data_IF_773614292832
#
_entry.id   IF_773614292832
#
_cell.length_a   1.000
_cell.length_b   1.000
_cell.length_c   1.000
_cell.angle_alpha   90.00
_cell.angle_beta   90.00
_cell.angle_gamma   90.00
#
_symmetry.space_group_name_H-M   'P 1'
#
loop_
_entity.id
_entity.type
_entity.pdbx_description
1 polymer ?
#
# COMPACT_ATOMS: atom_id res chain seq x y z
N UNK A 1 -37.96 60.84 -57.44
CA UNK A 1 -36.62 59.88 -57.64
C UNK A 1 -36.15 59.17 -55.94
N UNK A 2 -36.92 58.32 -55.85
CA UNK A 2 -36.45 57.26 -54.42
C UNK A 2 -35.93 56.22 -54.86
N UNK A 3 -34.13 56.26 -54.13
CA UNK A 3 -33.72 55.55 -54.30
C UNK A 3 -33.97 54.42 -53.14
N UNK A 4 -33.92 53.15 -53.47
CA UNK A 4 -34.29 51.56 -52.54
C UNK A 4 -32.64 51.41 -52.09
N UNK A 5 -32.38 51.52 -51.09
CA UNK A 5 -31.03 50.74 -50.48
C UNK A 5 -31.34 49.05 -50.30
N UNK A 6 -30.87 48.56 -51.03
CA UNK A 6 -31.06 46.80 -50.76
C UNK A 6 -30.13 46.79 -49.19
N UNK A 7 -30.68 46.42 -48.42
CA UNK A 7 -29.86 45.28 -47.39
C UNK A 7 -29.33 44.16 -47.54
N UNK A 8 -28.29 44.14 -47.73
CA UNK A 8 -27.30 42.74 -48.08
C UNK A 8 -27.21 42.53 -46.48
N UNK A 9 -27.47 41.14 -46.56
CA UNK A 9 -27.43 40.44 -45.12
C UNK A 9 -26.44 39.63 -45.28
N UNK A 10 -25.29 39.56 -44.40
CA UNK A 10 -23.96 38.69 -44.40
C UNK A 10 -24.09 38.12 -43.42
N UNK A 11 -24.51 36.70 -43.71
CA UNK A 11 -24.82 35.89 -42.89
C UNK A 11 -22.98 34.84 -42.18
N UNK A 12 -23.02 34.88 -41.01
CA UNK A 12 -21.54 35.00 -40.38
C UNK A 12 -21.50 33.73 -40.21
N UNK A 13 -21.41 32.14 -40.69
CA UNK A 13 -21.48 31.16 -40.52
C UNK A 13 -19.75 30.87 -39.08
N UNK A 14 -20.39 30.69 -38.22
CA UNK A 14 -19.40 31.02 -37.13
C UNK A 14 -19.73 29.37 -36.81
N UNK A 15 -18.23 28.84 -37.83
CA UNK A 15 -17.43 27.11 -37.47
C UNK A 15 -17.17 27.38 -36.26
N UNK A 16 -18.03 26.56 -35.25
CA UNK A 16 -17.31 25.95 -34.11
C UNK A 16 -16.17 24.97 -34.47
N UNK A 17 -14.66 25.13 -34.05
CA UNK A 17 -13.91 24.59 -34.44
C UNK A 17 -14.19 23.68 -32.96
N UNK A 18 -14.93 22.78 -32.83
CA UNK A 18 -14.80 21.78 -31.85
C UNK A 18 -13.20 20.91 -31.97
N UNK A 19 -12.31 21.52 -30.85
CA UNK A 19 -11.11 20.81 -30.78
C UNK A 19 -11.40 19.99 -29.73
N UNK A 20 -11.39 18.63 -30.36
CA UNK A 20 -11.60 17.62 -29.68
C UNK A 20 -9.78 17.06 -28.50
N UNK A 21 -9.88 17.56 -27.89
CA UNK A 21 -9.25 17.15 -26.89
C UNK A 21 -9.01 15.42 -26.76
N UNK A 22 -8.12 14.87 -27.95
CA UNK A 22 -7.91 13.72 -27.69
C UNK A 22 -7.24 13.86 -26.33
N UNK A 23 -7.81 12.78 -25.11
CA UNK A 23 -7.02 12.41 -24.33
C UNK A 23 -5.87 11.62 -24.63
N UNK A 24 -4.56 12.47 -23.99
CA UNK A 24 -3.43 11.71 -24.51
C UNK A 24 -3.41 10.55 -24.17
N UNK A 25 -3.16 9.28 -25.09
CA UNK A 25 -3.59 7.74 -24.22
C UNK A 25 -1.99 7.90 -22.97
N UNK A 26 -2.21 7.26 -22.23
CA UNK A 26 -0.87 7.42 -21.06
C UNK A 26 0.24 7.16 -21.46
N UNK A 27 1.11 7.99 -20.58
CA UNK A 27 2.64 7.16 -21.46
C UNK A 27 3.06 6.20 -20.66
N UNK A 28 2.80 6.01 -19.61
CA UNK A 28 3.23 4.96 -18.81
C UNK A 28 2.43 3.35 -19.15
N UNK A 29 1.04 3.43 -19.39
CA UNK A 29 0.36 2.15 -19.76
C UNK A 29 0.49 2.22 -21.32
N UNK A 30 0.91 2.90 -22.01
CA UNK A 30 1.32 2.72 -23.62
C UNK A 30 3.18 1.80 -23.34
N UNK A 31 3.68 2.84 -22.69
CA UNK A 31 4.67 2.26 -22.06
C UNK A 31 5.08 0.25 -21.81
N UNK A 32 4.20 0.21 -20.63
CA UNK A 32 3.96 -1.10 -20.56
C UNK A 32 3.20 -2.00 -21.49
N UNK A 33 2.31 -1.37 -22.12
CA UNK A 33 2.01 -2.68 -23.11
C UNK A 33 2.76 -2.46 -24.36
N UNK A 34 3.41 -1.46 -24.86
CA UNK A 34 4.57 -1.79 -26.02
C UNK A 34 5.90 -2.58 -25.52
N UNK A 35 6.29 -2.89 -24.10
CA UNK A 35 7.07 -3.57 -23.69
C UNK A 35 6.74 -4.87 -23.36
N UNK A 36 5.31 -5.05 -22.87
CA UNK A 36 4.91 -6.21 -22.79
C UNK A 36 5.15 -6.44 -21.04
N UNK A 37 5.83 -5.47 -20.57
CA UNK A 37 6.33 -5.41 -19.37
C UNK A 37 5.29 -4.74 -17.99
N UNK A 38 4.78 -5.06 -16.94
CA UNK A 38 4.83 -4.52 -15.43
C UNK A 38 5.69 -4.25 -15.03
N UNK A 39 6.65 -3.19 -14.17
CA UNK A 39 7.69 -3.14 -13.35
C UNK A 39 6.92 -2.71 -12.11
N UNK A 40 6.90 -3.57 -11.32
CA UNK A 40 6.37 -3.88 -9.83
C UNK A 40 6.92 -3.51 -8.67
N UNK A 41 7.17 -2.26 -8.19
CA UNK A 41 8.02 -2.04 -6.76
C UNK A 41 7.25 -2.54 -5.57
N UNK A 42 7.47 -3.05 -4.82
CA UNK A 42 6.90 -4.02 -3.50
C UNK A 42 8.40 -4.58 -2.43
N UNK A 43 8.34 -4.85 -1.10
CA UNK A 43 9.39 -5.33 -0.21
C UNK A 43 10.12 -6.42 -0.19
N UNK A 44 11.21 -6.66 -0.15
CA UNK A 44 11.82 -7.81 -0.24
C UNK A 44 11.60 -8.68 1.12
N UNK A 45 11.32 -8.40 2.04
CA UNK A 45 11.93 -8.75 3.44
C UNK A 45 10.24 -8.42 4.80
N UNK A 46 8.96 -8.85 3.96
CA UNK A 46 7.81 -8.38 4.31
C UNK A 46 6.83 -9.20 4.62
N UNK A 47 7.16 -10.84 5.26
CA UNK A 47 6.91 -11.97 5.15
C UNK A 47 5.25 -11.69 6.10
N UNK A 48 4.07 -12.24 5.98
CA UNK A 48 3.50 -12.87 4.90
C UNK A 48 2.94 -12.02 2.91
N UNK A 49 3.37 -10.74 3.00
CA UNK A 49 2.95 -9.81 2.27
C UNK A 49 4.15 -9.90 0.81
N UNK A 50 5.07 -9.59 0.73
CA UNK A 50 6.45 -9.99 -0.04
C UNK A 50 7.72 -10.30 0.57
N UNK A 51 8.27 -11.08 -0.15
CA UNK A 51 9.39 -11.73 0.73
C UNK A 51 10.38 -11.99 -0.42
N UNK A 52 11.29 -12.37 -0.90
CA UNK A 52 12.54 -13.28 -1.24
C UNK A 52 12.27 -14.78 -0.64
N UNK A 53 12.11 -15.89 -1.64
CA UNK A 53 12.03 -17.07 -0.87
C UNK A 53 13.61 -17.62 -0.74
N UNK A 54 13.34 -18.53 0.04
CA UNK A 54 15.11 -19.65 -0.35
C UNK A 54 15.65 -19.56 -1.37
N UNK A 55 14.17 -19.96 -2.68
CA UNK A 55 14.78 -19.99 -4.06
C UNK A 55 15.41 -18.70 -4.34
N UNK A 56 15.32 -17.68 -4.09
CA UNK A 56 15.64 -16.52 -4.75
C UNK A 56 14.50 -15.66 -5.63
N UNK A 57 13.26 -16.10 -5.37
CA UNK A 57 11.80 -15.81 -5.84
C UNK A 57 11.17 -15.12 -5.11
N UNK A 58 10.77 -13.95 -5.52
CA UNK A 58 9.00 -13.16 -4.94
C UNK A 58 8.66 -13.98 -4.69
N UNK A 59 7.67 -14.38 -3.51
CA UNK A 59 6.70 -14.54 -2.76
C UNK A 59 5.76 -13.68 -1.66
N UNK A 60 4.86 -14.17 -1.54
CA UNK A 60 3.80 -13.37 -0.61
C UNK A 60 2.22 -12.83 -1.51
N UNK A 61 1.30 -12.40 -0.26
CA UNK A 61 0.17 -11.96 -0.94
C UNK A 61 0.55 -10.83 -2.22
N UNK A 62 1.15 -9.75 -2.00
CA UNK A 62 1.06 -9.03 -2.70
C UNK A 62 1.80 -9.06 -4.41
N UNK A 63 2.84 -10.24 -4.06
CA UNK A 63 3.48 -10.45 -5.56
C UNK A 63 2.13 -11.34 -6.41
N UNK A 64 1.21 -12.16 -5.26
CA UNK A 64 0.33 -13.12 -6.23
C UNK A 64 -0.71 -12.06 -6.68
N UNK A 65 -1.05 -11.05 -6.09
CA UNK A 65 -1.89 -9.93 -6.74
C UNK A 65 -1.47 -9.38 -8.07
N UNK A 66 -0.40 -8.90 -7.31
CA UNK A 66 0.82 -8.15 -8.47
C UNK A 66 0.64 -9.22 -9.68
N UNK A 67 1.33 -10.52 -9.78
CA UNK A 67 1.09 -11.23 -10.50
C UNK A 67 -0.21 -11.73 -11.40
N UNK A 68 -1.63 -11.41 -10.66
CA UNK A 68 -2.81 -11.62 -10.85
C UNK A 68 -2.81 -10.21 -12.09
N UNK A 69 -2.59 -9.06 -11.40
CA UNK A 69 -2.91 -8.01 -12.24
C UNK A 69 -2.18 -7.73 -13.55
N UNK A 70 -1.27 -8.05 -13.24
CA UNK A 70 -0.04 -8.32 -14.74
C UNK A 70 -0.85 -9.30 -15.94
N UNK A 71 -0.89 -10.65 -15.46
CA UNK A 71 -1.95 -11.14 -16.27
C UNK A 71 -3.08 -10.64 -17.06
N UNK A 72 -4.22 -10.20 -16.73
CA UNK A 72 -4.78 -9.43 -16.95
C UNK A 72 -5.00 -8.44 -17.90
N UNK A 73 -3.61 -8.01 -17.57
CA UNK A 73 -3.01 -6.83 -18.20
C UNK A 73 -2.80 -7.11 -19.63
N UNK A 74 -2.42 -8.81 -19.65
CA UNK A 74 -2.09 -9.05 -20.69
C UNK A 74 -0.59 -8.99 -21.30
N UNK A 75 0.30 -8.60 -19.97
CA UNK A 75 1.70 -8.46 -19.86
C UNK A 75 2.49 -9.63 -18.50
N UNK A 76 3.72 -9.27 -18.53
CA UNK A 76 4.74 -10.10 -17.88
C UNK A 76 4.78 -9.07 -17.03
N UNK A 77 5.19 -9.80 -15.20
CA UNK A 77 5.54 -9.33 -14.22
C UNK A 77 6.93 -9.36 -13.86
N UNK A 78 7.33 -7.68 -13.66
CA UNK A 78 8.91 -7.74 -13.10
C UNK A 78 8.94 -7.30 -11.94
N UNK A 79 9.29 -7.47 -10.55
CA UNK A 79 9.55 -7.14 -9.32
C UNK A 79 11.12 -6.34 -9.45
N UNK A 80 10.63 -5.45 -8.11
CA UNK A 80 11.96 -4.87 -7.82
C UNK A 80 11.34 -4.39 -6.66
N UNK A 81 12.29 -4.15 -5.69
CA UNK A 81 12.01 -3.91 -4.07
C UNK A 81 13.06 -2.47 -3.39
N UNK A 82 12.82 -1.34 -4.17
CA UNK A 82 13.33 -0.33 -3.75
C UNK A 82 12.78 0.17 -2.02
N UNK A 83 14.08 0.66 -1.48
CA UNK A 83 13.58 1.00 0.05
C UNK A 83 11.85 1.59 0.01
N UNK A 84 11.45 1.42 1.70
CA UNK A 84 9.96 1.65 1.73
C UNK A 84 9.85 2.98 1.69
N UNK A 85 10.67 4.04 1.96
CA UNK A 85 10.40 5.39 2.01
C UNK A 85 10.74 5.82 0.76
N UNK A 86 11.67 5.36 -0.21
CA UNK A 86 11.65 5.55 -2.15
C UNK A 86 10.67 5.29 -2.77
N UNK A 87 9.97 4.32 -2.06
CA UNK A 87 8.52 4.03 -2.60
C UNK A 87 7.20 5.04 -2.13
N UNK A 88 7.55 5.37 -0.93
CA UNK A 88 6.02 6.35 -0.53
C UNK A 88 6.56 7.66 -0.67
N UNK A 89 7.77 8.22 -1.16
CA UNK A 89 8.00 9.34 -1.86
C UNK A 89 7.54 9.99 -2.65
N UNK A 90 7.05 9.09 -3.87
CA UNK A 90 6.84 9.45 -5.17
C UNK A 90 7.87 10.06 -5.87
N UNK A 91 7.93 10.43 -6.99
CA UNK A 91 8.88 10.94 -8.13
C UNK A 91 9.54 10.04 -8.63
N UNK A 92 8.91 8.96 -8.88
CA UNK A 92 9.80 7.80 -9.21
C UNK A 92 9.94 8.11 -10.77
N UNK A 93 10.09 8.76 -11.60
CA UNK A 93 10.57 8.75 -12.63
C UNK A 93 10.89 7.87 -13.87
N UNK A 94 9.19 6.87 -13.69
CA UNK A 94 9.44 5.68 -14.81
C UNK A 94 10.40 4.76 -14.06
N UNK A 95 11.02 4.64 -12.84
CA UNK A 95 11.72 3.05 -12.43
C UNK A 95 11.12 1.84 -12.38
N UNK A 96 9.79 2.57 -11.91
CA UNK A 96 9.04 1.18 -12.09
C UNK A 96 7.99 1.84 -12.27
N UNK A 97 6.18 0.77 -12.80
CA UNK A 97 5.24 1.28 -12.80
C UNK A 97 4.16 1.64 -11.76
N UNK A 98 3.73 0.28 -10.89
CA UNK A 98 3.16 0.48 -9.81
C UNK A 98 3.77 0.10 -8.97
N UNK A 99 2.95 0.40 -7.63
CA UNK A 99 3.45 -0.43 -5.96
C UNK A 99 2.14 -0.78 -5.89
N UNK A 100 2.80 -2.59 -5.33
CA UNK A 100 1.99 -3.41 -5.05
C UNK A 100 2.51 -3.53 -3.36
N UNK A 101 2.22 -3.47 -2.28
CA UNK A 101 3.11 -3.48 -1.42
C UNK A 101 2.66 -2.74 -0.11
N UNK A 102 0.96 -3.37 -0.42
CA UNK A 102 0.17 -2.49 1.05
C UNK A 102 0.19 -0.90 1.40
N UNK A 103 0.12 -0.54 0.29
CA UNK A 103 0.44 0.63 0.83
C UNK A 103 -1.07 1.73 1.55
N UNK A 104 -1.31 2.01 2.68
CA UNK A 104 -2.21 2.76 3.19
C UNK A 104 -2.75 4.24 2.25
N UNK A 105 -3.30 4.71 1.85
CA UNK A 105 -3.66 5.78 1.49
C UNK A 105 -3.85 6.81 2.53
N UNK A 106 -2.61 7.84 2.71
CA UNK A 106 -2.76 8.85 3.06
C UNK A 106 -2.77 10.26 2.98
N UNK A 107 -3.30 11.37 3.37
CA UNK A 107 -3.63 12.59 2.76
C UNK A 107 -2.32 13.34 1.95
N UNK A 108 -1.42 13.09 3.16
CA UNK A 108 0.42 13.27 3.14
C UNK A 108 0.83 12.57 1.70
N UNK A 109 0.82 11.47 1.53
CA UNK A 109 1.00 10.30 0.16
C UNK A 109 0.24 10.93 -0.95
N UNK A 110 -0.90 11.54 -0.62
CA UNK A 110 -1.82 11.29 -1.94
C UNK A 110 -1.37 13.08 -2.64
N UNK A 111 -0.50 13.63 -1.96
CA UNK A 111 0.07 15.27 -2.90
C UNK A 111 1.37 14.61 -3.71
N UNK A 112 1.61 13.14 -3.96
CA UNK A 112 2.83 12.79 -4.53
C UNK A 112 2.39 11.68 -5.12
N UNK A 113 0.96 10.58 -4.80
CA UNK A 113 0.91 9.39 -5.30
C UNK A 113 -0.42 9.34 -5.44
N UNK A 114 -1.09 8.40 -6.22
CA UNK A 114 -2.50 7.86 -6.75
C UNK A 114 -3.07 6.95 -6.31
N UNK A 115 -3.89 6.47 -5.92
CA UNK A 115 -4.31 5.31 -5.11
C UNK A 115 -6.05 4.74 -6.26
N UNK A 116 -5.19 4.26 -7.02
CA UNK A 116 -6.42 3.95 -7.65
C UNK A 116 -7.51 2.59 -7.65
N UNK A 117 -6.81 1.85 -6.46
CA UNK A 117 -7.88 0.64 -5.94
C UNK A 117 -7.39 0.42 -4.65
N UNK A 118 -8.51 -0.27 -3.65
CA UNK A 118 -7.60 -0.43 -2.32
C UNK A 118 -8.04 -2.01 -2.45
N UNK A 119 -6.89 -2.95 -1.97
CA UNK A 119 -7.84 -4.35 -2.71
C UNK A 119 -7.59 -5.63 -1.27
N UNK A 120 -7.28 -4.72 -0.03
CA UNK A 120 -7.71 -5.26 1.24
C UNK A 120 -7.50 -4.21 2.41
N UNK A 121 -7.76 -4.91 3.73
CA UNK A 121 -7.31 -4.27 4.69
C UNK A 121 -7.15 -5.17 5.83
N UNK A 122 -5.84 -4.59 6.93
CA UNK A 122 -5.15 -5.00 7.70
C UNK A 122 -5.34 -3.98 8.98
N UNK A 123 -5.27 -5.11 10.36
CA UNK A 123 -4.94 -3.85 11.34
C UNK A 123 -3.72 -4.15 11.99
N UNK A 124 -3.46 -2.73 12.31
CA UNK A 124 -1.53 -2.57 13.05
C UNK A 124 -2.21 -3.32 14.38
N UNK A 125 -1.03 -3.73 15.12
CA UNK A 125 -0.81 -4.36 16.39
C UNK A 125 0.36 -4.15 17.04
N UNK A 126 0.68 -3.85 18.17
CA UNK A 126 1.70 -4.05 19.34
C UNK A 126 2.04 -5.65 19.49
N UNK A 127 3.75 -6.09 19.90
CA UNK A 127 3.91 -7.19 19.91
C UNK A 127 4.88 -6.99 20.92
N UNK A 128 5.19 -7.82 21.95
CA UNK A 128 6.60 -7.34 23.17
C UNK A 128 7.34 -8.88 22.94
N UNK A 129 8.34 -8.91 23.53
CA UNK A 129 9.09 -10.11 23.80
C UNK A 129 8.50 -10.43 24.57
N UNK A 130 8.53 -12.03 24.40
CA UNK A 130 7.59 -13.59 25.05
C UNK A 130 7.91 -12.97 26.89
N UNK A 131 9.37 -12.32 27.67
CA UNK A 131 9.68 -12.07 28.73
C UNK A 131 9.44 -10.80 29.20
N UNK A 132 8.83 -9.84 28.48
CA UNK A 132 8.59 -8.38 28.54
C UNK A 132 7.32 -8.20 29.78
N UNK A 133 7.76 -7.89 31.15
CA UNK A 133 6.91 -7.30 31.87
C UNK A 133 5.79 -6.46 31.48
N UNK A 134 6.21 -5.72 30.59
CA UNK A 134 4.65 -4.97 29.76
C UNK A 134 3.66 -5.56 29.62
N UNK A 135 2.37 -5.47 30.05
CA UNK A 135 1.46 -6.28 29.88
C UNK A 135 0.20 -5.65 29.35
N UNK A 136 0.19 -4.08 28.86
CA UNK A 136 -1.00 -3.21 28.42
C UNK A 136 -0.38 -2.15 27.59
N UNK A 137 -1.24 -1.71 26.72
CA UNK A 137 -0.87 -0.93 25.61
C UNK A 137 -0.01 0.59 26.67
N UNK A 138 -0.66 0.76 27.57
CA UNK A 138 -0.23 2.09 28.77
C UNK A 138 1.18 1.75 28.83
N UNK A 139 1.37 0.62 29.47
CA UNK A 139 2.84 0.52 29.63
C UNK A 139 3.68 0.47 28.70
N UNK A 140 3.57 0.80 27.66
CA UNK A 140 4.51 1.18 26.31
C UNK A 140 4.64 2.47 26.40
N UNK A 141 4.04 3.45 27.17
CA UNK A 141 4.37 5.12 27.30
C UNK A 141 5.55 5.33 27.57
N UNK A 142 5.92 6.32 27.32
CA UNK A 142 7.69 6.79 27.53
C UNK A 142 8.74 5.96 27.10
N UNK A 143 8.13 4.42 26.68
CA UNK A 143 9.61 3.60 26.25
C UNK A 143 9.82 3.24 24.49
N UNK A 144 10.88 2.53 24.18
CA UNK A 144 11.13 2.91 22.67
C UNK A 144 10.30 1.36 22.16
N UNK A 145 9.54 2.37 21.07
CA UNK A 145 8.94 1.47 19.91
C UNK A 145 9.53 1.39 18.46
N UNK A 146 9.90 0.17 18.27
CA UNK A 146 10.61 -0.10 16.52
C UNK A 146 9.47 -0.03 15.98
N UNK A 147 9.45 0.32 14.80
CA UNK A 147 8.60 0.29 13.46
C UNK A 147 9.71 0.43 12.05
N UNK A 148 8.74 0.38 11.02
CA UNK A 148 9.16 0.90 9.25
C UNK A 148 9.30 1.84 9.35
N UNK A 149 10.28 2.53 9.13
CA UNK A 149 10.51 4.27 8.54
C UNK A 149 9.49 4.50 7.38
N UNK A 150 9.07 5.95 7.45
CA UNK A 150 8.23 6.30 6.81
C UNK A 150 6.87 4.93 5.98
N UNK A 151 6.31 4.65 7.40
CA UNK A 151 4.89 3.97 7.45
C UNK A 151 3.99 4.57 8.38
N UNK A 152 2.48 3.78 8.26
CA UNK A 152 1.79 4.34 8.79
C UNK A 152 1.99 4.41 10.62
N UNK A 153 2.56 3.10 10.68
CA UNK A 153 2.59 2.74 11.89
C UNK A 153 3.74 3.90 12.87
N UNK A 154 4.70 4.48 12.04
CA UNK A 154 5.35 5.78 12.24
C UNK A 154 4.76 6.92 12.73
N UNK A 155 4.01 7.12 11.54
CA UNK A 155 2.55 8.42 11.90
C UNK A 155 2.03 8.17 12.95
N UNK A 156 1.72 6.62 13.11
CA UNK A 156 0.78 6.70 13.97
C UNK A 156 1.71 7.19 15.65
N UNK A 157 2.60 6.64 16.17
CA UNK A 157 3.27 6.63 17.12
C UNK A 157 4.06 8.25 17.33
N UNK A 158 4.21 8.96 16.23
CA UNK A 158 4.21 10.08 15.91
C UNK A 158 2.91 11.10 16.25
N UNK A 159 1.94 10.64 16.37
CA UNK A 159 0.45 11.07 16.46
C UNK A 159 0.22 11.62 15.57
N UNK A 160 0.35 11.81 14.40
CA UNK A 160 0.04 12.52 12.82
C UNK A 160 -0.16 11.80 11.64
N UNK A 161 -1.01 10.19 12.04
CA UNK A 161 -1.87 9.63 11.26
C UNK A 161 -2.68 10.43 10.20
N UNK A 162 -2.78 10.45 9.18
CA UNK A 162 -3.79 10.85 8.30
C UNK A 162 -4.47 10.21 7.05
N UNK A 163 -4.80 9.07 7.93
CA UNK A 163 -5.45 7.86 6.72
C UNK A 163 -6.41 8.84 6.30
N UNK A 164 -7.10 8.15 4.67
CA UNK A 164 -7.78 8.06 3.81
C UNK A 164 -8.96 7.35 3.93
N UNK A 165 -10.21 7.84 3.73
CA UNK A 165 -11.40 6.85 4.02
C UNK A 165 -11.49 5.49 5.29
N UNK A 166 -10.61 5.71 6.42
CA UNK A 166 -10.46 4.61 7.16
C UNK A 166 -11.27 4.82 8.87
N UNK A 167 -11.70 3.52 9.21
CA UNK A 167 -12.32 3.72 10.05
C UNK A 167 -11.25 4.66 11.22
N UNK A 168 -12.28 5.67 11.96
CA UNK A 168 -12.15 6.01 13.69
C UNK A 168 -11.44 5.37 14.29
N UNK A 169 -9.37 5.98 15.07
CA UNK A 169 -8.85 5.45 15.98
C UNK A 169 -8.89 6.42 16.88
N UNK A 170 -7.97 5.68 18.14
CA UNK A 170 -7.30 6.54 19.05
C UNK A 170 -5.77 6.33 19.43
N UNK A 171 -5.07 7.09 19.67
CA UNK A 171 -3.59 6.67 20.32
C UNK A 171 -3.83 6.45 21.40
N UNK A 172 -3.07 5.15 21.39
CA UNK A 172 -3.38 4.07 22.57
C UNK A 172 -1.96 4.07 23.66
N UNK A 173 -1.08 4.91 22.76
CA UNK A 173 0.86 4.68 23.22
C UNK A 173 1.14 6.20 22.56
N UNK A 174 2.19 6.77 23.91
CA UNK A 174 2.67 7.95 23.06
C UNK A 174 4.15 7.20 23.65
N UNK A 175 4.87 6.66 22.95
CA UNK A 175 6.52 6.25 22.89
C UNK A 175 7.44 7.36 23.54
N UNK A 176 8.26 7.33 24.44
CA UNK A 176 9.39 7.99 24.65
C UNK A 176 10.34 8.02 23.37
N UNK A 177 10.82 7.32 23.00
CA UNK A 177 11.58 7.07 21.82
C UNK A 177 10.80 5.65 20.45
N UNK A 178 11.04 6.29 19.30
CA UNK A 178 10.52 5.59 18.02
C UNK A 178 11.76 5.17 17.54
N UNK A 179 12.50 4.15 17.11
CA UNK A 179 12.95 3.21 16.43
C UNK A 179 12.52 3.32 15.14
N UNK A 180 13.13 3.86 14.38
CA UNK A 180 12.57 3.52 12.40
C UNK A 180 13.63 3.02 11.91
N UNK A 181 13.45 1.68 11.59
CA UNK A 181 14.30 1.23 10.99
C UNK A 181 13.97 0.77 9.36
N UNK A 182 14.66 0.28 8.18
CA UNK A 182 14.35 0.12 7.05
C UNK A 182 12.97 -0.54 6.95
N UNK A 183 13.17 -1.63 7.33
CA UNK A 183 11.57 -2.69 7.02
C UNK A 183 11.20 -3.25 8.76
N UNK A 184 10.21 -4.14 8.76
CA UNK A 184 9.46 -4.82 9.99
C UNK A 184 10.82 -5.91 10.37
N UNK A 185 11.35 -6.68 9.51
CA UNK A 185 12.18 -7.54 10.01
C UNK A 185 13.43 -7.32 10.70
N UNK A 186 13.93 -5.87 10.68
CA UNK A 186 15.39 -5.48 11.19
C UNK A 186 14.51 -5.16 12.69
N UNK A 187 12.90 -4.91 12.66
CA UNK A 187 12.39 -4.43 14.14
C UNK A 187 12.30 -5.80 14.88
N UNK A 188 11.81 -6.77 14.17
CA UNK A 188 11.69 -8.46 14.82
C UNK A 188 12.97 -8.93 15.17
N UNK A 189 13.73 -8.99 14.49
CA UNK A 189 15.19 -9.33 14.79
C UNK A 189 16.04 -8.56 16.04
N UNK A 190 15.63 -7.26 16.49
CA UNK A 190 15.68 -6.43 17.61
C UNK A 190 15.00 -6.78 18.80
N UNK A 191 13.83 -6.72 18.75
CA UNK A 191 13.14 -7.47 19.64
C UNK A 191 13.26 -8.55 20.35
N UNK A 192 13.73 -9.93 19.11
CA UNK A 192 13.63 -10.85 19.79
C UNK A 192 14.85 -11.05 20.82
N UNK A 193 15.74 -10.06 20.80
CA UNK A 193 17.01 -10.55 21.30
C UNK A 193 16.96 -10.29 22.48
N UNK A 194 15.57 -9.97 23.01
CA UNK A 194 15.55 -10.03 24.66
C UNK A 194 14.14 -8.69 25.01
N UNK A 195 13.69 -8.47 26.16
CA UNK A 195 13.02 -7.65 26.21
C UNK A 195 13.53 -6.04 27.14
N UNK A 196 13.57 -5.33 26.08
CA UNK A 196 14.28 -3.61 26.48
C UNK A 196 16.07 -4.28 26.11
N UNK A 197 15.97 -4.84 25.43
CA UNK A 197 17.57 -4.92 24.94
C UNK A 197 17.85 -4.00 23.67
N UNK A 198 16.97 -3.77 22.80
CA UNK A 198 17.21 -3.16 21.41
C UNK A 198 15.90 -1.89 21.93
N UNK A 199 14.55 -2.35 21.62
CA UNK A 199 13.09 -2.02 21.85
C UNK A 199 12.32 -2.53 22.80
N UNK A 200 11.61 -2.03 23.40
CA UNK A 200 10.80 -2.48 24.23
C UNK A 200 9.57 -2.98 23.39
N UNK A 201 9.16 -2.83 22.72
CA UNK A 201 7.85 -3.30 21.58
C UNK A 201 8.54 -2.76 19.99
N UNK A 202 7.43 -3.50 19.68
CA UNK A 202 7.55 -3.71 17.86
C UNK A 202 5.73 -3.10 17.29
N UNK A 203 5.66 -2.50 16.48
CA UNK A 203 4.28 -1.98 15.70
C UNK A 203 4.34 -2.32 14.38
N UNK A 204 3.75 -2.92 14.30
CA UNK A 204 3.57 -4.22 12.63
C UNK A 204 1.93 -4.16 12.13
N UNK A 205 2.27 -4.58 11.11
CA UNK A 205 0.59 -5.50 10.98
C UNK A 205 0.02 -6.65 11.31
N UNK A 206 -1.13 -7.27 11.91
CA UNK A 206 -1.21 -8.36 12.55
C UNK A 206 -0.96 -9.83 11.72
N UNK A 207 -0.90 -9.37 10.12
CA UNK A 207 -0.64 -10.93 9.40
C UNK A 207 1.18 -10.93 9.62
N UNK A 208 2.01 -9.78 10.04
CA UNK A 208 3.53 -10.47 9.92
C UNK A 208 3.83 -10.22 10.89
N UNK A 209 2.88 -10.10 11.62
CA UNK A 209 3.18 -10.31 13.48
C UNK A 209 3.07 -11.53 13.74
N UNK A 210 2.18 -12.78 13.05
CA UNK A 210 1.33 -13.80 13.10
C UNK A 210 2.95 -14.35 12.79
N UNK A 211 2.56 -14.14 11.27
CA UNK A 211 3.91 -14.89 10.97
C UNK A 211 5.29 -15.26 11.61
N UNK A 212 5.59 -14.28 12.17
CA UNK A 212 6.77 -14.28 13.48
C UNK A 212 6.87 -14.87 13.87
N UNK A 213 5.60 -14.95 15.06
CA UNK A 213 5.35 -15.90 15.77
C UNK A 213 4.77 -16.76 15.05
N UNK A 214 4.41 -17.68 14.39
CA UNK A 214 4.14 -18.96 13.93
C UNK A 214 5.92 -19.22 13.43
N UNK A 215 6.99 -18.53 12.89
CA UNK A 215 7.82 -18.96 12.46
C UNK A 215 8.93 -19.09 14.08
N UNK A 216 8.60 -19.10 15.01
CA UNK A 216 9.34 -19.12 15.77
C UNK A 216 9.89 -17.79 16.84
N UNK A 217 9.18 -17.00 16.44
CA UNK A 217 10.03 -15.78 17.46
C UNK A 217 9.37 -15.36 18.48
N UNK A 218 10.05 -15.05 19.68
CA UNK A 218 9.91 -15.10 20.86
C UNK A 218 8.97 -13.89 21.67
N UNK A 219 8.09 -13.79 20.71
CA UNK A 219 7.25 -12.24 20.86
C UNK A 219 5.81 -12.34 20.66
N UNK A 220 5.04 -11.17 21.39
CA UNK A 220 3.37 -11.90 21.43
C UNK A 220 3.16 -10.66 21.75
N UNK A 221 1.48 -10.67 21.02
CA UNK A 221 0.91 -9.83 20.97
C UNK A 221 0.67 -8.80 22.28
N UNK A 222 0.42 -7.42 21.95
CA UNK A 222 0.12 -6.96 23.03
C UNK A 222 -1.39 -6.01 23.03
N UNK A 223 -2.18 -6.25 23.91
CA UNK A 223 -3.44 -5.31 23.71
C UNK A 223 -4.26 -5.98 22.93
N UNK A 224 -5.35 -4.59 22.53
CA UNK A 224 -6.30 -4.81 21.14
C UNK A 224 -5.59 -4.18 20.17
N UNK A 225 -6.06 -4.41 19.02
CA UNK A 225 -5.42 -3.61 17.50
C UNK A 225 -5.40 -2.00 17.82
N UNK A 226 -4.11 -1.26 17.02
CA UNK A 226 -4.13 -0.13 17.42
C UNK A 226 -4.86 0.67 16.67
N UNK A 227 -5.30 0.36 15.23
CA UNK A 227 -5.96 0.74 14.28
C UNK A 227 -6.19 -0.44 13.01
N UNK A 228 -7.04 0.14 12.39
CA UNK A 228 -7.48 -0.69 10.89
C UNK A 228 -6.81 0.51 9.69
N UNK A 229 -6.38 -0.47 8.55
CA UNK A 229 -5.73 -0.16 7.27
C UNK A 229 -6.38 -0.48 6.02
N UNK A 230 -7.02 0.69 5.23
CA UNK A 230 -7.43 0.47 4.09
C UNK A 230 -6.20 0.00 3.14
N UNK A 231 -5.88 -0.90 2.34
CA UNK A 231 -4.38 -0.89 1.62
C UNK A 231 -4.53 -0.83 0.08
N UNK A 232 -3.85 -0.33 -0.56
CA UNK A 232 -4.14 -0.04 -2.03
C UNK A 232 -3.01 -0.18 -2.77
N UNK A 233 -3.59 -0.24 -4.56
CA UNK A 233 -2.32 -0.20 -5.34
C UNK A 233 -1.84 1.55 -5.36
N UNK A 234 -0.72 1.60 -5.64
CA UNK A 234 -0.50 3.13 -5.83
C UNK A 234 0.68 3.60 -7.24
N UNK A 235 0.32 4.38 -7.53
CA UNK A 235 1.04 5.30 -8.93
C UNK A 235 1.70 6.48 -8.99
N UNK A 236 2.48 6.73 -9.52
CA UNK A 236 3.28 8.09 -9.45
C UNK A 236 2.76 9.30 -10.13
N UNK A 237 2.03 9.97 -9.20
CA UNK A 237 1.71 11.73 -9.51
C UNK A 237 2.34 12.08 -10.66
N UNK A 238 3.87 12.03 -10.41
CA UNK A 238 4.60 13.04 -11.33
C UNK A 238 4.62 12.31 -12.96
N UNK A 239 4.14 11.27 -12.81
CA UNK A 239 3.79 10.08 -14.37
C UNK A 239 2.40 9.85 -14.20
N UNK A 240 1.59 11.36 -13.77
CA UNK A 240 -0.20 10.66 -13.93
C UNK A 240 -0.53 10.20 -15.38
N UNK A 241 -1.15 8.95 -14.91
CA UNK A 241 -1.79 8.06 -16.46
C UNK A 241 -3.29 7.78 -15.69
N UNK A 242 -4.04 9.05 -16.21
CA UNK A 242 -5.59 8.37 -15.74
C UNK A 242 -6.29 6.61 -16.45
N UNK A 243 -5.38 6.44 -17.55
CA UNK A 243 -5.69 5.29 -18.04
C UNK A 243 -5.25 4.10 -17.95
N UNK A 244 -3.85 3.94 -17.01
CA UNK A 244 -2.92 3.21 -15.90
C UNK A 244 -4.21 3.26 -14.76
N UNK A 245 -4.21 3.94 -14.04
CA UNK A 245 -5.18 4.37 -12.67
C UNK A 245 -6.67 3.44 -13.02
N UNK A 246 -7.91 3.54 -14.14
CA UNK A 246 -8.77 3.24 -14.48
C UNK A 246 -8.71 1.56 -14.86
N UNK A 247 -7.52 1.45 -15.24
CA UNK A 247 -6.94 -0.27 -15.94
C UNK A 247 -6.75 -1.14 -14.54
N UNK A 248 -6.05 -0.83 -13.77
CA UNK A 248 -5.87 -1.29 -12.48
C UNK A 248 -7.39 -0.89 -11.37
N UNK A 249 -8.13 -0.14 -11.53
CA UNK A 249 -9.47 -0.54 -10.90
C UNK A 249 -9.83 -1.10 -11.44
N UNK A 250 -10.30 -1.52 -12.39
CA UNK A 250 -11.00 -2.16 -13.50
C UNK A 250 -10.42 -3.63 -12.87
N UNK A 251 -9.32 -3.79 -13.00
CA UNK A 251 -8.61 -5.64 -12.85
C UNK A 251 -8.89 -5.50 -11.17
N UNK A 252 -8.85 -4.79 -10.67
CA UNK A 252 -9.26 -5.12 -9.05
C UNK A 252 -10.72 -5.03 -8.88
N UNK A 253 -11.50 -4.48 -9.32
CA UNK A 253 -12.59 -4.82 -9.11
C UNK A 253 -13.09 -6.37 -9.67
N UNK A 254 -12.78 -6.84 -10.89
CA UNK A 254 -12.82 -7.74 -11.00
C UNK A 254 -12.50 -8.72 -10.31
N UNK A 255 -11.29 -8.42 -9.75
CA UNK A 255 -10.38 -9.67 -8.64
C UNK A 255 -11.38 -10.00 -7.33
N UNK A 256 -12.15 -8.52 -7.02
CA UNK A 256 -13.19 -9.00 -5.75
C UNK A 256 -14.20 -9.36 -6.56
N UNK A 257 -15.11 -9.29 -7.48
CA UNK A 257 -15.98 -9.43 -8.09
C UNK A 257 -15.73 -11.40 -8.21
N UNK A 258 -14.73 -11.97 -8.81
CA UNK A 258 -14.51 -13.49 -9.02
C UNK A 258 -14.19 -14.20 -7.73
N UNK A 259 -13.92 -13.75 -6.90
CA UNK A 259 -12.93 -13.54 -5.64
C UNK A 259 -11.98 -14.21 -5.32
N UNK A 260 -11.28 -13.80 -6.60
CA UNK A 260 -9.24 -13.83 -6.37
C UNK A 260 -8.82 -13.67 -5.38
N UNK A 261 -9.01 -12.18 -5.40
CA UNK A 261 -8.30 -11.48 -4.02
C UNK A 261 -9.04 -12.29 -2.86
N UNK A 262 -9.95 -12.63 -2.23
CA UNK A 262 -10.43 -13.75 -1.33
C UNK A 262 -9.71 -15.29 -1.15
N UNK A 263 -9.62 -15.55 -2.23
CA UNK A 263 -8.83 -16.65 -2.30
C UNK A 263 -7.29 -16.34 -2.31
N UNK A 264 -6.82 -15.21 -2.35
CA UNK A 264 -5.34 -15.28 -2.57
C UNK A 264 -5.05 -14.85 -0.82
N UNK A 265 -6.17 -13.67 -0.03
CA UNK A 265 -6.04 -13.94 1.53
C UNK A 265 -6.34 -14.68 1.55
N UNK A 266 -6.79 -15.99 1.82
CA UNK A 266 -7.50 -17.41 2.43
C UNK A 266 -6.07 -18.08 2.32
N UNK A 267 -5.19 -17.92 1.59
CA UNK A 267 -3.85 -18.86 1.26
C UNK A 267 -2.82 -17.97 2.31
N UNK A 268 -2.63 -16.79 2.33
CA UNK A 268 -1.28 -16.02 3.02
C UNK A 268 -2.03 -16.29 4.12
N UNK A 269 -3.08 -15.58 4.44
CA UNK A 269 -2.94 -15.15 6.38
C UNK A 269 -4.15 -16.04 6.92
N UNK A 270 -3.28 -16.33 8.26
CA UNK A 270 -3.32 -17.40 8.63
C UNK A 270 -3.89 -16.72 10.07
N UNK A 271 -4.37 -17.13 10.57
CA UNK A 271 -5.16 -17.46 12.21
C UNK A 271 -4.22 -17.94 13.06
N UNK A 272 -4.18 -17.37 14.69
CA UNK A 272 -3.46 -18.36 15.25
C UNK A 272 -3.71 -19.81 15.41
N UNK A 273 -4.86 -20.26 15.32
CA UNK A 273 -5.16 -21.36 15.28
C UNK A 273 -5.07 -22.24 13.92
N UNK A 274 -4.45 -21.44 12.61
CA UNK A 274 -3.93 -22.33 11.61
C UNK A 274 -5.91 -21.59 10.68
N UNK A 275 -6.67 -21.36 11.00
CA UNK A 275 -7.45 -20.93 10.09
C UNK A 275 -6.84 -20.05 9.45
N UNK A 276 -7.86 -20.07 7.93
CA UNK A 276 -7.66 -18.80 7.03
C UNK A 276 -8.60 -17.84 7.33
N UNK A 277 -7.80 -16.59 7.40
CA UNK A 277 -8.45 -15.28 7.10
C UNK A 277 -8.59 -14.27 5.89
N UNK A 278 -10.09 -13.50 5.31
CA UNK A 278 -10.04 -12.83 4.49
C UNK A 278 -10.37 -11.42 5.19
N UNK A 279 -9.22 -10.92 4.40
CA UNK A 279 -9.09 -9.61 4.54
C UNK A 279 -9.67 -8.43 3.80
N UNK A 280 -10.31 -9.40 2.84
CA UNK A 280 -10.35 -8.44 1.85
C UNK A 280 -12.01 -7.76 1.62
N UNK A 281 -12.74 -8.35 3.12
CA UNK A 281 -13.89 -7.33 3.27
C UNK A 281 -13.47 -6.27 4.23
N UNK A 282 -14.16 -4.68 3.80
CA UNK A 282 -13.97 -3.81 5.14
C UNK A 282 -14.19 -4.20 6.32
N UNK A 283 -14.36 -3.46 6.76
CA UNK A 283 -14.28 -3.66 8.51
C UNK A 283 -16.11 -3.05 8.97
#
# INVERSE_FOLDING_TARGET
IKLGFKKSSIAITALLLTIGMTAKAGVVYDYIKNNNELMIATDANWAPFSYINDAGEMEGFDVDVAREIAKRMGVEARFITPAWDVITSGNWNMRWDVSVGSMTPTESRSEVLNFPAVYYYTPAAFAVHTDSPVTTLAGLNGKNVCTTAASTWEMYLQGNLDMLNAPAFTYKVTPGTITSLVDGSACLDDTRLGAGVRNDAVIDSVPMLQNAIDSGYPIKFLGDNAFYEPLSIATDKGNNDPELDAEIARIIAEMQKDYTLTTLSMKWFKNADGSSNDYTVAY
#
